data_IF_608166344378
#
_entry.id   IF_608166344378
#
_cell.length_a   1.000
_cell.length_b   1.000
_cell.length_c   1.000
_cell.angle_alpha   90.00
_cell.angle_beta   90.00
_cell.angle_gamma   90.00
#
_symmetry.space_group_name_H-M   'P 1'
#
loop_
_entity.id
_entity.type
_entity.pdbx_description
1 polymer ?
#
# COMPACT_ATOMS: atom_id res chain seq x y z
N UNK A 1 1.35 -0.47 3.65
CA UNK A 1 0.41 -1.51 3.68
C UNK A 1 0.57 -2.35 4.63
N UNK A 2 -0.66 -2.96 4.66
CA UNK A 2 -0.81 -4.08 6.28
C UNK A 2 -1.02 -5.24 5.82
N UNK A 3 -0.51 -6.59 6.48
CA UNK A 3 -0.73 -7.71 6.07
C UNK A 3 -2.14 -7.89 7.15
N UNK A 4 -2.89 -8.32 6.20
CA UNK A 4 -4.84 -8.60 6.87
C UNK A 4 -4.75 -9.77 7.85
N UNK A 5 -3.59 -11.03 7.62
CA UNK A 5 -3.54 -12.30 8.12
C UNK A 5 -2.59 -12.64 9.12
N UNK A 6 -1.56 -11.33 9.47
CA UNK A 6 -0.45 -11.57 10.62
C UNK A 6 -0.63 -10.12 11.05
N UNK A 7 -1.79 -9.23 10.80
CA UNK A 7 -1.96 -7.75 11.76
C UNK A 7 -1.01 -6.93 11.56
N UNK A 8 0.26 -7.18 10.66
CA UNK A 8 1.14 -6.61 10.36
C UNK A 8 1.36 -5.18 9.92
N UNK A 9 1.86 -4.26 10.27
CA UNK A 9 2.31 -2.75 9.47
C UNK A 9 3.61 -3.00 8.70
N UNK A 10 3.16 -2.80 7.25
CA UNK A 10 4.38 -2.84 6.43
C UNK A 10 4.95 -1.53 6.40
N UNK A 11 4.44 -0.85 7.01
CA UNK A 11 4.49 0.82 6.64
C UNK A 11 4.31 1.82 5.51
N UNK A 12 4.75 2.48 4.79
CA UNK A 12 4.49 3.22 3.76
C UNK A 12 4.98 4.94 3.86
N UNK A 13 4.31 5.98 3.46
CA UNK A 13 4.89 7.08 3.26
C UNK A 13 3.92 7.82 2.64
N UNK A 14 4.51 9.44 2.75
CA UNK A 14 3.66 10.33 1.86
C UNK A 14 4.43 10.73 1.24
N UNK A 15 4.10 11.01 -0.08
CA UNK A 15 4.56 11.80 -1.63
C UNK A 15 3.31 13.05 -1.81
N UNK A 16 4.02 13.80 -2.30
CA UNK A 16 3.85 15.07 -2.78
C UNK A 16 2.78 15.10 -4.02
N UNK A 17 2.03 15.52 -4.53
CA UNK A 17 1.02 15.48 -5.30
C UNK A 17 1.62 16.21 -6.73
N UNK A 18 2.28 15.71 -7.86
CA UNK A 18 2.71 16.63 -8.65
C UNK A 18 2.10 16.53 -9.81
N UNK A 19 0.29 16.46 -9.75
CA UNK A 19 0.05 16.64 -11.24
C UNK A 19 -0.65 15.70 -11.58
N UNK A 20 0.42 14.34 -11.27
CA UNK A 20 0.06 12.78 -11.67
C UNK A 20 -0.91 11.72 -10.84
N UNK A 21 -1.72 11.48 -11.47
CA UNK A 21 -2.27 10.43 -10.66
C UNK A 21 -1.40 8.81 -10.34
N UNK A 22 -0.18 9.05 -10.92
CA UNK A 22 1.13 7.87 -10.94
C UNK A 22 1.91 7.79 -9.46
N UNK A 23 1.35 6.95 -8.66
CA UNK A 23 2.55 6.48 -7.60
C UNK A 23 3.88 6.06 -8.49
N UNK A 24 5.11 6.83 -8.90
CA UNK A 24 6.43 6.02 -9.29
C UNK A 24 6.83 4.57 -8.36
N UNK A 25 7.58 3.73 -8.81
CA UNK A 25 8.23 2.92 -8.23
C UNK A 25 9.06 3.31 -6.79
N UNK A 26 9.65 3.35 -6.01
CA UNK A 26 9.98 3.59 -4.86
C UNK A 26 10.02 5.02 -4.22
N UNK A 27 8.99 5.48 -4.66
CA UNK A 27 8.51 6.80 -4.08
C UNK A 27 8.56 6.46 -2.56
N UNK A 28 7.54 5.61 -1.78
CA UNK A 28 7.47 5.52 -0.95
C UNK A 28 9.07 4.72 -0.03
N UNK A 29 9.26 5.59 0.46
CA UNK A 29 10.69 5.06 1.25
C UNK A 29 10.53 4.40 2.55
N UNK A 30 9.59 4.36 3.25
CA UNK A 30 9.50 3.72 4.55
C UNK A 30 8.33 2.42 4.41
N UNK A 31 8.70 1.64 3.35
CA UNK A 31 7.88 0.76 2.71
C UNK A 31 8.39 -0.84 3.06
N UNK A 32 8.09 -1.75 3.50
CA UNK A 32 8.93 -2.93 3.46
C UNK A 32 8.00 -3.97 2.81
N UNK A 33 8.98 -4.74 1.97
CA UNK A 33 7.89 -5.82 0.79
C UNK A 33 7.32 -6.53 1.77
N UNK A 34 6.23 -7.44 1.14
CA UNK A 34 5.69 -8.87 1.77
C UNK A 34 6.62 -9.53 2.20
N UNK A 35 6.91 -10.14 3.43
CA UNK A 35 7.72 -10.77 3.89
C UNK A 35 7.18 -11.67 4.64
N UNK A 36 6.57 -12.79 3.60
CA UNK A 36 5.44 -14.16 3.82
C UNK A 36 6.33 -15.22 4.75
N UNK A 37 6.90 -15.32 5.78
CA UNK A 37 7.94 -16.65 6.54
C UNK A 37 6.96 -17.86 5.96
N UNK A 38 5.42 -17.68 6.12
CA UNK A 38 4.87 -19.15 5.94
C UNK A 38 3.51 -18.79 4.67
N UNK A 39 3.01 -19.91 4.23
CA UNK A 39 1.32 -19.43 3.50
C UNK A 39 1.36 -18.22 2.55
N UNK A 40 0.40 -17.85 2.18
CA UNK A 40 -0.29 -16.93 1.22
C UNK A 40 -1.11 -15.65 1.76
N UNK A 41 -0.37 -14.91 2.50
CA UNK A 41 -1.60 -14.06 3.16
C UNK A 41 -1.65 -12.60 2.27
N UNK A 42 -2.71 -12.22 2.74
CA UNK A 42 -3.50 -10.76 1.93
C UNK A 42 -2.53 -9.79 2.65
N UNK A 43 -2.60 -8.65 1.64
CA UNK A 43 -1.72 -7.74 1.80
C UNK A 43 -2.73 -6.59 1.25
N UNK A 44 -2.90 -5.23 1.99
CA UNK A 44 -3.52 -4.46 1.52
C UNK A 44 -2.55 -2.93 1.34
N UNK A 45 -3.14 -1.97 0.59
CA UNK A 45 -2.37 -0.78 0.40
C UNK A 45 -3.75 -0.18 0.29
N UNK A 46 -3.70 0.83 1.21
CA UNK A 46 -4.73 2.15 1.32
C UNK A 46 -3.97 3.78 0.91
N UNK A 47 -4.55 4.53 0.20
CA UNK A 47 -3.95 5.65 -0.30
C UNK A 47 -4.75 6.77 0.73
N UNK A 48 -4.50 7.67 1.00
CA UNK A 48 -5.19 8.72 1.09
C UNK A 48 -5.10 9.79 0.60
N UNK A 49 -5.58 10.76 -0.09
CA UNK A 49 -5.16 12.13 -0.96
C UNK A 49 -5.62 13.33 0.18
N UNK A 50 -4.45 14.03 0.53
CA UNK A 50 -4.85 15.09 1.56
C UNK A 50 -4.85 16.48 0.90
N UNK A 51 -5.54 17.08 1.05
CA UNK A 51 -5.53 18.86 1.04
C UNK A 51 -4.63 19.57 1.64
N UNK A 52 -4.39 20.97 1.55
CA UNK A 52 -3.43 21.74 2.11
C UNK A 52 -3.62 22.05 3.24
N UNK A 53 -4.69 21.25 4.27
CA UNK A 53 -4.94 21.93 5.61
C UNK A 53 -4.55 20.48 6.44
N UNK A 54 -4.26 19.33 5.28
CA UNK A 54 -4.05 17.88 5.92
C UNK A 54 -5.68 17.39 5.94
N UNK A 55 -6.43 17.70 5.29
CA UNK A 55 -7.67 17.09 5.35
C UNK A 55 -7.81 15.52 4.56
N UNK A 56 -8.34 14.96 4.10
CA UNK A 56 -9.07 13.96 3.96
C UNK A 56 -9.62 13.74 2.93
N UNK A 57 -9.65 14.17 1.37
CA UNK A 57 -10.50 14.86 0.61
C UNK A 57 -10.39 12.95 -0.64
N UNK A 58 -9.48 12.12 -0.50
CA UNK A 58 -9.80 11.10 -1.24
C UNK A 58 -9.28 9.26 -0.96
N UNK A 59 -10.00 8.50 -0.83
CA UNK A 59 -9.38 7.37 -0.07
C UNK A 59 -9.49 6.33 -1.10
N UNK A 60 -8.63 5.36 -1.22
CA UNK A 60 -8.60 4.50 -2.15
C UNK A 60 -7.82 3.46 -1.51
N UNK A 61 -8.39 1.93 -1.71
CA UNK A 61 -7.66 0.79 -1.04
C UNK A 61 -7.84 -0.90 -2.08
N UNK A 62 -6.62 -1.35 -1.83
CA UNK A 62 -6.63 -2.56 -2.58
C UNK A 62 -6.00 -3.90 -2.02
N UNK A 63 -6.65 -4.63 -1.71
CA UNK A 63 -5.98 -6.32 -1.44
C UNK A 63 -6.17 -7.19 -2.52
N UNK A 64 -4.63 -7.94 -2.26
CA UNK A 64 -4.31 -8.76 -3.22
C UNK A 64 -3.56 -10.14 -1.91
N UNK A 65 -3.43 -11.00 -2.78
CA UNK A 65 -2.61 -12.48 -1.80
C UNK A 65 -1.22 -12.07 -2.79
N UNK A 66 -0.03 -12.79 -1.77
CA UNK A 66 1.30 -13.14 -2.08
C UNK A 66 1.63 -14.48 -1.86
N UNK A 67 2.03 -15.04 -2.43
CA UNK A 67 2.03 -14.82 -4.19
C UNK A 67 0.40 -14.81 -4.65
N UNK A 68 0.52 -14.33 -6.04
CA UNK A 68 -0.58 -14.31 -6.67
C UNK A 68 -0.96 -15.46 -6.78
N UNK A 69 -2.24 -16.27 -6.87
CA UNK A 69 -2.72 -17.09 -6.93
C UNK A 69 -1.83 -17.36 -8.98
N UNK A 70 -1.39 -18.66 -9.24
CA UNK A 70 -0.76 -18.82 -10.84
C UNK A 70 -2.66 -18.24 -11.51
N UNK A 71 -1.57 -17.18 -12.58
CA UNK A 71 -2.39 -16.94 -13.61
C UNK A 71 -3.09 -18.04 -14.36
N UNK A 72 -4.02 -19.06 -14.32
CA UNK A 72 -4.74 -19.66 -14.66
C UNK A 72 -5.41 -19.11 -15.64
#
# INVERSE_FOLDING_TARGET
MFDLDNRYPHGGGSIDYNGSNTIAVGALKNYEGPSPIYGAPRYEISVKALDSKGDVVAFGKKMKRFPPDEQG
#
